data_IF_780838567075
#
_entry.id   IF_780838567075
#
_cell.length_a   1.000
_cell.length_b   1.000
_cell.length_c   1.000
_cell.angle_alpha   90.00
_cell.angle_beta   90.00
_cell.angle_gamma   90.00
#
_symmetry.space_group_name_H-M   'P 1'
#
loop_
_entity.id
_entity.type
_entity.pdbx_description
1 polymer ?
#
# COMPACT_ATOMS: atom_id res chain seq x y z
N UNK A 1 12.34 -9.16 15.54
CA UNK A 1 12.45 -8.99 14.45
C UNK A 1 13.59 -8.81 14.30
N UNK A 2 14.27 -9.60 13.26
CA UNK A 2 15.53 -10.24 12.56
C UNK A 2 15.38 -9.17 11.22
N UNK A 3 16.72 -8.35 11.17
CA UNK A 3 16.58 -7.31 9.52
C UNK A 3 17.39 -8.64 9.04
N UNK A 4 16.49 -9.04 7.69
CA UNK A 4 16.93 -10.08 6.85
C UNK A 4 18.35 -9.38 6.04
N UNK A 5 18.91 -10.06 6.78
CA UNK A 5 20.54 -9.42 6.35
C UNK A 5 21.20 -10.33 5.16
N UNK A 6 20.85 -9.79 3.62
CA UNK A 6 21.42 -10.29 2.82
C UNK A 6 22.98 -10.02 2.80
N UNK A 7 23.54 -11.13 2.61
CA UNK A 7 25.58 -11.17 2.33
C UNK A 7 25.60 -10.29 1.78
N UNK A 8 26.38 -9.55 2.17
CA UNK A 8 27.32 -8.67 1.02
C UNK A 8 28.51 -8.90 0.64
N UNK A 9 28.21 -8.67 -0.57
CA UNK A 9 29.28 -9.48 -1.92
C UNK A 9 31.28 -9.34 -1.01
N UNK A 10 31.64 -10.52 -0.92
CA UNK A 10 33.07 -10.05 -1.04
C UNK A 10 33.61 -8.94 -1.14
N UNK A 11 34.29 -8.57 0.41
CA UNK A 11 34.84 -6.74 -0.62
C UNK A 11 33.76 -5.87 -0.59
N UNK A 12 32.83 -6.10 -0.32
CA UNK A 12 31.37 -4.72 -0.71
C UNK A 12 32.00 -3.86 0.69
N UNK A 13 32.15 -2.88 1.00
CA UNK A 13 31.82 -2.19 2.18
C UNK A 13 31.20 -0.70 1.84
N UNK A 14 29.80 -0.41 3.15
CA UNK A 14 29.15 0.87 2.68
C UNK A 14 30.06 1.75 2.93
N UNK A 15 31.20 1.88 4.07
CA UNK A 15 32.20 3.02 4.54
C UNK A 15 32.76 3.44 2.81
N UNK A 16 32.95 2.38 2.20
CA UNK A 16 34.01 3.19 0.92
C UNK A 16 33.28 4.14 0.30
N UNK A 17 31.67 4.20 0.03
CA UNK A 17 30.92 4.65 -0.72
C UNK A 17 30.64 6.32 0.09
N UNK A 18 30.22 7.12 -0.77
CA UNK A 18 30.36 8.20 -0.58
C UNK A 18 28.52 8.98 -0.14
N UNK A 19 27.60 7.92 -0.27
CA UNK A 19 26.85 7.57 0.40
C UNK A 19 26.53 6.33 1.34
N UNK A 20 25.66 6.19 2.71
CA UNK A 20 25.52 5.22 2.78
C UNK A 20 23.86 4.61 3.01
N UNK A 21 24.32 2.90 2.42
CA UNK A 21 23.62 2.76 2.33
C UNK A 21 22.63 1.72 3.45
N UNK A 22 21.14 2.14 3.58
CA UNK A 22 20.79 1.60 4.97
C UNK A 22 19.33 0.02 4.52
N UNK A 23 19.71 -0.65 5.04
CA UNK A 23 18.71 -2.01 5.17
C UNK A 23 17.66 -1.00 5.65
N UNK A 24 16.35 -0.86 3.91
CA UNK A 24 14.64 -0.60 4.32
C UNK A 24 13.96 -1.31 4.52
N UNK A 25 13.99 -2.60 4.01
CA UNK A 25 13.19 -4.02 4.39
C UNK A 25 13.30 -4.59 5.56
N UNK A 26 12.49 -4.70 6.47
CA UNK A 26 12.00 -5.65 7.56
C UNK A 26 11.54 -6.70 7.52
N UNK A 27 11.92 -7.55 7.62
CA UNK A 27 10.98 -8.70 7.53
C UNK A 27 10.67 -8.82 9.13
N UNK A 28 8.99 -9.05 9.38
CA UNK A 28 8.80 -9.25 10.64
C UNK A 28 8.42 -11.20 10.64
N UNK A 29 8.81 -12.05 11.51
CA UNK A 29 8.14 -13.31 11.39
C UNK A 29 7.93 -13.46 12.78
N UNK A 30 7.04 -14.12 12.60
CA UNK A 30 6.31 -15.19 11.69
C UNK A 30 5.43 -14.61 10.65
N UNK A 31 4.75 -13.32 10.90
CA UNK A 31 3.73 -12.43 10.21
C UNK A 31 3.29 -11.57 11.16
N UNK A 32 3.29 -10.05 9.83
CA UNK A 32 2.85 -8.83 10.34
C UNK A 32 1.39 -8.94 10.88
N UNK A 33 0.67 -9.92 11.05
CA UNK A 33 -0.55 -10.15 11.52
C UNK A 33 -0.36 -10.16 13.06
N UNK A 34 0.69 -11.39 13.37
CA UNK A 34 1.01 -11.73 14.50
C UNK A 34 1.20 -10.27 15.67
N UNK A 35 2.63 -9.13 15.09
CA UNK A 35 2.78 -8.24 15.83
C UNK A 35 1.78 -7.56 16.05
N UNK A 36 0.63 -7.01 15.13
CA UNK A 36 -0.65 -6.61 14.74
C UNK A 36 -1.06 -7.20 16.61
N UNK A 37 -1.47 -8.39 15.95
CA UNK A 37 -2.30 -9.01 17.44
C UNK A 37 -1.35 -8.57 18.89
N UNK A 38 -0.42 -8.60 19.26
CA UNK A 38 0.15 -8.45 20.31
C UNK A 38 0.36 -7.22 20.69
N UNK A 39 0.56 -5.93 19.68
CA UNK A 39 -0.04 -4.32 19.94
C UNK A 39 -1.17 -4.12 20.21
N UNK A 40 -2.15 -4.84 19.66
CA UNK A 40 -3.76 -4.76 19.83
C UNK A 40 -3.97 -5.39 21.25
N UNK A 41 -3.65 -6.43 21.82
CA UNK A 41 -3.57 -6.48 23.11
C UNK A 41 -3.38 -5.95 24.04
N UNK A 42 -1.87 -5.59 23.68
CA UNK A 42 -1.25 -4.82 24.76
C UNK A 42 -1.96 -3.09 25.14
N UNK A 43 -3.22 -2.52 24.19
CA UNK A 43 -3.34 -1.77 24.02
C UNK A 43 -4.47 -2.06 24.79
N UNK A 44 -5.43 -2.82 24.41
CA UNK A 44 -6.56 -3.78 25.29
C UNK A 44 -6.21 -3.42 26.98
N UNK A 45 -5.24 -3.86 26.80
CA UNK A 45 -5.13 -4.07 28.43
C UNK A 45 -5.00 -2.89 29.19
N UNK A 46 -4.47 -1.72 28.47
CA UNK A 46 -4.93 -0.34 28.97
C UNK A 46 -5.70 0.39 29.06
N UNK A 47 -6.71 -0.22 29.13
CA UNK A 47 -8.39 0.02 29.27
C UNK A 47 -8.61 1.43 28.19
N UNK A 48 -7.35 2.07 27.83
CA UNK A 48 -7.85 3.05 26.57
C UNK A 48 -8.87 2.87 25.55
N UNK A 49 -8.26 1.46 25.42
CA UNK A 49 -8.36 1.26 23.55
C UNK A 49 -10.21 1.05 23.58
N UNK A 50 -10.68 1.56 22.45
CA UNK A 50 -12.13 1.05 22.71
C UNK A 50 -12.26 1.15 20.78
N UNK A 51 -12.65 -0.65 20.44
CA UNK A 51 -12.64 -1.07 19.04
C UNK A 51 -13.95 -1.21 18.89
N UNK A 52 -14.55 -0.26 17.24
CA UNK A 52 -15.41 -0.74 16.67
C UNK A 52 -15.02 -0.95 15.02
N UNK A 53 -15.75 -2.65 15.58
CA UNK A 53 -15.19 -3.34 13.82
C UNK A 53 -16.51 -3.57 13.25
N UNK A 54 -16.38 -3.78 11.93
CA UNK A 54 -17.34 -3.91 10.92
C UNK A 54 -18.08 -2.06 10.71
N UNK A 55 -17.80 -1.08 11.36
CA UNK A 55 -18.09 0.09 11.98
C UNK A 55 -17.14 0.88 10.55
N UNK A 56 -17.61 0.83 9.15
CA UNK A 56 -17.09 2.19 8.65
C UNK A 56 -17.32 3.10 8.69
N UNK A 57 -16.25 4.02 9.02
CA UNK A 57 -16.34 5.63 8.76
C UNK A 57 -17.16 6.13 7.68
N UNK A 58 -18.00 7.15 7.94
CA UNK A 58 -18.75 7.71 6.63
C UNK A 58 -18.19 9.80 6.79
N UNK A 59 -17.97 10.24 7.31
CA UNK A 59 -17.83 11.19 7.86
C UNK A 59 -17.15 12.24 9.16
N UNK A 60 -16.09 12.44 8.46
CA UNK A 60 -15.34 13.81 9.10
C UNK A 60 -15.98 14.47 9.84
N UNK A 61 -15.93 15.29 11.12
CA UNK A 61 -16.55 16.24 11.77
C UNK A 61 -15.62 16.90 12.48
N UNK A 62 -16.16 18.51 11.59
CA UNK A 62 -15.24 19.69 11.74
C UNK A 62 -16.32 20.37 12.73
N UNK A 63 -15.44 21.72 13.40
CA UNK A 63 -15.62 23.12 14.38
C UNK A 63 -15.87 23.67 13.72
N UNK A 64 -16.50 24.91 14.01
CA UNK A 64 -17.08 26.27 13.18
C UNK A 64 -15.60 27.12 12.49
N UNK A 65 -14.35 26.20 13.35
CA UNK A 65 -13.09 27.06 12.92
C UNK A 65 -12.49 26.00 11.44
N UNK A 66 -13.14 25.41 11.12
CA UNK A 66 -12.89 24.29 10.25
C UNK A 66 -11.81 22.57 10.62
N UNK A 67 -11.68 23.08 11.85
CA UNK A 67 -10.56 22.11 12.57
C UNK A 67 -11.59 20.93 12.80
N UNK A 68 -10.96 19.27 12.12
CA UNK A 68 -11.46 18.42 12.39
C UNK A 68 -11.50 17.64 13.79
N UNK A 69 -12.71 17.26 14.51
CA UNK A 69 -12.80 17.30 16.26
C UNK A 69 -13.34 15.82 16.55
N UNK A 70 -13.23 14.88 15.17
CA UNK A 70 -14.03 13.41 15.46
C UNK A 70 -14.02 12.76 14.15
N UNK A 71 -15.32 11.85 14.32
CA UNK A 71 -15.30 11.06 12.90
C UNK A 71 -17.09 10.64 13.32
N UNK A 72 -18.21 10.20 12.42
CA UNK A 72 -18.81 9.82 12.65
C UNK A 72 -18.61 8.00 11.48
N UNK A 73 -19.40 7.17 12.45
CA UNK A 73 -18.90 5.65 11.87
C UNK A 73 -20.71 5.12 11.83
N UNK A 74 -21.10 4.14 10.79
CA UNK A 74 -22.45 3.35 10.95
C UNK A 74 -21.82 1.86 11.46
N UNK A 75 -22.52 1.18 12.55
CA UNK A 75 -22.68 0.35 13.13
C UNK A 75 -23.77 -0.94 11.76
N UNK A 76 -23.25 -2.17 12.35
CA UNK A 76 -24.10 -3.07 10.98
C UNK A 76 -25.46 -2.86 11.55
N UNK A 77 -26.15 -2.61 12.64
CA UNK A 77 -27.77 -2.10 13.11
C UNK A 77 -28.23 -1.40 12.82
N UNK A 78 -26.88 -0.56 11.75
CA UNK A 78 -27.54 0.82 10.79
C UNK A 78 -27.38 1.93 12.09
N UNK A 79 -26.94 2.17 13.10
CA UNK A 79 -26.93 3.19 14.22
C UNK A 79 -25.78 3.68 13.35
N UNK A 80 -25.85 5.09 14.37
CA UNK A 80 -24.15 5.97 13.89
C UNK A 80 -23.73 5.70 15.32
N UNK A 81 -22.18 6.24 15.43
CA UNK A 81 -21.19 5.98 16.34
C UNK A 81 -20.73 7.60 15.88
N UNK A 82 -20.74 8.32 16.86
CA UNK A 82 -20.12 9.82 17.31
C UNK A 82 -18.98 9.24 17.94
N UNK A 83 -17.70 9.39 17.48
CA UNK A 83 -16.17 9.97 18.08
C UNK A 83 -15.73 11.08 18.03
N UNK A 84 -15.69 11.84 18.81
CA UNK A 84 -14.95 12.67 19.40
C UNK A 84 -13.57 12.99 19.91
N UNK A 85 -12.64 13.63 18.79
CA UNK A 85 -11.07 13.71 19.06
C UNK A 85 -11.17 15.04 20.00
N UNK A 86 -9.91 14.71 21.04
CA UNK A 86 -9.62 16.22 21.41
C UNK A 86 -8.50 16.49 20.85
N UNK A 87 -7.40 15.83 20.23
CA UNK A 87 -6.19 16.24 19.91
C UNK A 87 -6.23 16.05 17.97
N UNK A 88 -6.76 14.85 17.55
CA UNK A 88 -7.08 15.12 16.24
C UNK A 88 -7.63 13.43 15.84
N UNK A 89 -7.71 13.34 14.56
CA UNK A 89 -8.18 11.83 13.68
C UNK A 89 -6.70 11.10 13.09
N UNK A 90 -6.48 10.53 12.97
CA UNK A 90 -5.92 9.21 11.88
C UNK A 90 -6.56 9.00 10.97
N UNK A 91 -6.36 9.19 9.58
CA UNK A 91 -6.96 8.49 8.38
C UNK A 91 -5.59 7.20 8.77
N UNK A 92 -6.17 5.96 8.98
CA UNK A 92 -5.10 4.72 8.26
C UNK A 92 -6.16 3.95 7.70
N UNK A 93 -7.18 4.31 6.70
CA UNK A 93 -8.01 3.78 5.72
C UNK A 93 -7.72 2.77 4.67
N UNK A 94 -6.19 2.88 4.05
CA UNK A 94 -5.48 2.34 2.85
C UNK A 94 -5.60 3.16 2.09
N UNK A 95 -5.23 2.62 0.48
CA UNK A 95 -5.77 3.02 -0.68
C UNK A 95 -6.78 2.98 -1.09
N UNK A 96 -7.16 3.27 -2.50
CA UNK A 96 -7.40 3.46 -3.58
C UNK A 96 -7.74 2.69 -4.93
N UNK A 97 -6.91 1.05 -4.46
CA UNK A 97 -6.74 0.50 -5.44
C UNK A 97 -8.21 -0.24 -6.26
N UNK A 98 -8.90 0.15 -5.30
CA UNK A 98 -10.46 -0.51 -5.61
C UNK A 98 -11.29 0.38 -6.48
N UNK A 99 -10.91 1.58 -6.54
CA UNK A 99 -11.87 2.67 -6.75
C UNK A 99 -11.42 3.16 -8.25
N UNK A 100 -12.01 2.80 -9.39
CA UNK A 100 -11.68 2.89 -10.81
C UNK A 100 -12.01 4.12 -11.22
N UNK A 101 -12.86 5.36 -10.71
CA UNK A 101 -12.63 6.65 -10.77
C UNK A 101 -11.19 7.25 -10.28
N UNK A 102 -11.01 6.88 -9.35
CA UNK A 102 -9.64 7.27 -8.56
C UNK A 102 -8.68 7.02 -9.01
N UNK A 103 -8.39 5.82 -9.36
CA UNK A 103 -7.33 5.60 -10.33
C UNK A 103 -7.61 6.12 -12.16
N UNK A 104 -8.55 6.11 -12.44
CA UNK A 104 -8.63 7.03 -13.62
C UNK A 104 -8.11 8.27 -13.33
N UNK A 105 -8.57 9.33 -12.37
CA UNK A 105 -7.81 10.28 -12.39
C UNK A 105 -6.43 10.47 -12.14
N UNK A 106 -6.27 9.77 -10.71
CA UNK A 106 -4.70 9.63 -10.55
C UNK A 106 -3.42 9.16 -10.81
N UNK A 107 -3.63 7.54 -11.30
CA UNK A 107 -3.54 6.54 -12.19
C UNK A 107 -3.61 6.08 -13.30
N UNK A 108 -3.73 7.35 -14.11
CA UNK A 108 -4.50 6.31 -15.11
C UNK A 108 -3.37 5.83 -16.62
N UNK A 109 -2.87 5.46 -16.28
CA UNK A 109 -1.79 4.27 -16.41
C UNK A 109 -1.73 2.81 -15.84
N UNK A 110 -2.46 2.86 -14.66
CA UNK A 110 -2.80 1.42 -13.85
C UNK A 110 -4.04 0.64 -14.45
N UNK A 111 -4.46 1.43 -15.40
CA UNK A 111 -6.05 0.89 -15.82
C UNK A 111 -5.75 0.01 -16.19
N UNK A 112 -4.94 -0.03 -17.44
CA UNK A 112 -4.63 -1.50 -18.49
C UNK A 112 -4.20 -2.21 -17.82
N UNK A 113 -3.70 -1.94 -16.54
CA UNK A 113 -2.81 -3.03 -15.38
C UNK A 113 -3.41 -4.27 -15.23
N UNK A 114 -2.84 -5.61 -16.02
CA UNK A 114 -3.15 -6.90 -15.97
C UNK A 114 -3.93 -7.71 -14.55
N UNK A 115 -3.34 -6.76 -13.69
CA UNK A 115 -3.79 -6.91 -12.07
C UNK A 115 -3.02 -5.62 -11.13
N UNK A 116 -4.18 -5.09 -10.57
CA UNK A 116 -3.60 -4.54 -9.33
C UNK A 116 -4.16 -5.56 -8.65
N UNK A 117 -3.17 -5.38 -7.40
CA UNK A 117 -3.01 -5.74 -5.61
C UNK A 117 -3.81 -4.81 -4.95
N UNK A 118 -5.40 -5.47 -4.63
CA UNK A 118 -6.30 -4.31 -3.67
C UNK A 118 -6.40 -5.60 -2.45
N UNK A 119 -6.82 -4.58 -1.29
CA UNK A 119 -7.18 -5.55 -0.03
C UNK A 119 -9.09 -6.39 -0.43
N UNK A 120 -9.00 -7.12 0.45
CA UNK A 120 -10.51 -7.61 0.03
C UNK A 120 -11.09 -7.83 2.07
N UNK A 121 -12.52 -7.80 2.03
CA UNK A 121 -12.68 -8.09 3.26
C UNK A 121 -13.29 -9.33 3.32
N UNK A 122 -13.86 -10.11 4.17
CA UNK A 122 -14.02 -11.32 4.50
C UNK A 122 -15.26 -11.87 3.67
N UNK A 123 -15.92 -11.20 2.80
CA UNK A 123 -16.72 -11.64 2.28
C UNK A 123 -16.18 -11.34 0.55
N UNK A 124 -15.14 -11.25 0.51
CA UNK A 124 -14.45 -11.04 -0.91
C UNK A 124 -14.70 -9.78 -1.48
N UNK A 125 -15.15 -8.88 -0.60
CA UNK A 125 -15.23 -7.34 -1.47
C UNK A 125 -14.16 -6.65 -1.55
N UNK A 126 -13.79 -6.24 -2.68
CA UNK A 126 -12.68 -4.88 -2.88
C UNK A 126 -13.17 -3.89 -1.62
N UNK A 127 -12.09 -3.64 -0.50
CA UNK A 127 -12.06 -3.35 0.44
C UNK A 127 -11.08 -1.61 0.31
N UNK A 128 -10.14 -1.24 -0.76
CA UNK A 128 -9.13 -0.37 -0.54
C UNK A 128 -10.53 0.90 -1.81
N UNK A 129 -11.35 1.08 -1.34
CA UNK A 129 -12.34 2.15 -1.89
C UNK A 129 -11.92 3.53 -1.69
N UNK A 130 -11.13 4.23 -1.34
CA UNK A 130 -10.59 5.49 -0.96
C UNK A 130 -11.40 6.33 -0.61
N UNK A 131 -12.04 5.85 0.35
CA UNK A 131 -12.99 6.54 1.66
C UNK A 131 -12.02 7.61 2.70
N UNK A 132 -11.30 6.95 2.43
CA UNK A 132 -10.12 7.65 3.73
C UNK A 132 -9.97 9.03 3.04
N UNK A 133 -9.66 8.48 1.70
CA UNK A 133 -8.95 10.31 1.07
C UNK A 133 -10.15 11.03 0.79
N UNK A 134 -11.53 10.46 0.31
CA UNK A 134 -12.51 10.88 0.32
C UNK A 134 -12.95 12.18 1.27
N UNK A 135 -12.96 11.08 2.76
CA UNK A 135 -13.26 12.11 3.63
C UNK A 135 -12.56 12.69 4.22
N UNK A 136 -11.06 12.93 3.56
CA UNK A 136 -10.38 14.07 4.39
C UNK A 136 -10.20 15.11 3.12
N UNK A 137 -10.04 14.80 2.09
CA UNK A 137 -10.70 16.15 0.65
C UNK A 137 -11.84 17.00 1.22
N UNK A 138 -13.01 16.56 1.62
CA UNK A 138 -14.61 17.09 2.22
C UNK A 138 -14.04 17.50 3.97
N UNK A 139 -12.99 16.85 3.99
CA UNK A 139 -12.65 17.70 5.62
C UNK A 139 -11.57 19.09 5.07
N UNK A 140 -11.37 18.99 4.12
CA UNK A 140 -10.77 20.44 3.40
C UNK A 140 -9.52 20.15 3.24
N UNK A 141 -8.79 19.04 2.96
CA UNK A 141 -7.43 18.24 3.13
C UNK A 141 -7.34 18.52 1.73
N UNK A 142 -5.81 18.46 0.84
CA UNK A 142 -5.64 18.63 -0.34
C UNK A 142 -4.87 17.22 -0.75
N UNK A 143 -5.38 16.84 -2.16
CA UNK A 143 -4.77 15.54 -2.67
C UNK A 143 -3.48 15.68 -2.86
N UNK A 144 -2.43 15.08 -3.43
CA UNK A 144 -1.53 15.56 -4.29
C UNK A 144 -1.97 15.06 -5.87
N UNK A 145 -0.94 16.16 -6.62
CA UNK A 145 -1.74 16.71 -8.16
C UNK A 145 -1.13 15.19 -8.77
N UNK A 146 -2.17 14.80 -9.75
CA UNK A 146 -1.94 13.82 -10.34
C UNK A 146 -1.09 13.96 -11.77
N UNK A 147 -0.15 13.08 -12.15
CA UNK A 147 -0.54 11.68 -11.78
C UNK A 147 0.19 11.41 -9.81
N UNK A 148 -0.33 9.91 -9.68
CA UNK A 148 0.53 9.63 -8.85
C UNK A 148 1.20 8.42 -8.70
N UNK A 149 2.71 8.08 -8.20
CA UNK A 149 3.33 7.24 -8.53
C UNK A 149 2.56 5.96 -7.97
N UNK A 150 2.20 5.05 -8.56
CA UNK A 150 2.16 3.61 -7.88
C UNK A 150 3.23 3.10 -7.43
N UNK A 151 3.31 2.25 -6.54
CA UNK A 151 4.06 0.86 -6.12
C UNK A 151 4.19 -0.38 -7.23
N UNK A 152 4.94 -0.37 -7.88
CA UNK A 152 4.94 -1.64 -8.85
C UNK A 152 6.06 -3.00 -8.52
N UNK A 153 5.99 -3.56 -8.24
CA UNK A 153 7.02 -4.85 -8.37
C UNK A 153 6.80 -5.97 -9.14
N UNK A 154 7.70 -6.12 -9.90
CA UNK A 154 8.03 -7.43 -10.47
C UNK A 154 8.11 -8.68 -9.29
N UNK A 155 7.53 -9.43 -9.55
CA UNK A 155 6.94 -10.52 -8.61
C UNK A 155 7.45 -11.55 -9.02
N UNK A 156 8.20 -11.97 -10.32
CA UNK A 156 8.65 -12.82 -10.59
C UNK A 156 7.72 -13.56 -11.03
N UNK A 157 8.27 -14.89 -12.40
CA UNK A 157 7.42 -16.06 -12.70
C UNK A 157 6.76 -17.12 -11.82
N UNK A 158 6.52 -18.29 -12.56
CA UNK A 158 7.14 -19.69 -11.73
C UNK A 158 8.19 -19.97 -11.30
N UNK A 159 9.46 -19.32 -11.96
CA UNK A 159 10.67 -19.70 -11.94
C UNK A 159 11.09 -18.71 -10.24
N UNK A 160 10.42 -17.79 -10.07
CA UNK A 160 10.56 -16.92 -9.34
C UNK A 160 11.08 -15.36 -9.48
N UNK A 161 11.80 -14.62 -8.83
CA UNK A 161 11.86 -13.14 -9.12
C UNK A 161 12.79 -12.33 -9.76
N UNK A 162 14.17 -13.61 -9.91
CA UNK A 162 15.70 -12.78 -9.97
C UNK A 162 15.97 -13.80 -11.00
N UNK A 163 16.93 -13.39 -11.95
CA UNK A 163 17.86 -14.58 -12.26
C UNK A 163 17.47 -15.55 -13.43
N UNK A 164 16.62 -15.17 -14.68
CA UNK A 164 15.64 -15.52 -15.89
C UNK A 164 15.77 -14.62 -16.91
N UNK A 165 15.54 -15.32 -18.21
CA UNK A 165 15.71 -14.59 -19.48
C UNK A 165 13.93 -14.40 -19.36
N UNK A 166 13.85 -12.90 -19.33
CA UNK A 166 12.74 -12.10 -19.92
C UNK A 166 12.71 -11.97 -21.47
N UNK A 167 11.60 -12.01 -21.95
CA UNK A 167 11.48 -12.29 -23.38
C UNK A 167 9.98 -11.50 -23.55
N UNK A 168 10.27 -10.47 -24.38
CA UNK A 168 9.11 -9.92 -24.38
C UNK A 168 7.94 -10.58 -25.83
N UNK A 169 7.02 -10.05 -26.13
CA UNK A 169 5.54 -10.70 -27.05
C UNK A 169 6.21 -11.47 -27.92
N UNK A 170 7.19 -10.48 -28.71
CA UNK A 170 8.04 -10.99 -30.02
C UNK A 170 9.17 -11.91 -29.54
N UNK A 171 9.38 -12.39 -28.58
CA UNK A 171 10.29 -13.04 -28.66
C UNK A 171 11.87 -12.50 -28.15
N UNK A 172 11.89 -11.28 -28.10
CA UNK A 172 13.26 -10.28 -28.20
C UNK A 172 13.68 -9.93 -26.55
N UNK A 173 14.74 -10.30 -26.10
CA UNK A 173 15.22 -9.97 -24.48
C UNK A 173 15.39 -8.47 -24.84
N UNK A 174 14.45 -7.28 -23.21
CA UNK A 174 14.36 -6.11 -23.53
C UNK A 174 14.90 -5.45 -22.28
N UNK A 175 15.32 -6.28 -21.46
CA UNK A 175 15.87 -6.16 -20.12
C UNK A 175 17.33 -6.87 -19.81
N UNK A 176 17.84 -5.92 -19.14
CA UNK A 176 19.11 -6.22 -17.88
C UNK A 176 18.00 -7.20 -16.67
N UNK A 177 18.19 -8.50 -16.33
CA UNK A 177 17.55 -9.43 -15.06
C UNK A 177 17.93 -9.16 -14.05
N UNK A 178 19.31 -8.45 -13.69
CA UNK A 178 19.96 -8.28 -12.67
C UNK A 178 19.80 -6.58 -11.99
N UNK A 179 18.66 -6.12 -12.51
CA UNK A 179 18.37 -4.83 -12.20
C UNK A 179 17.19 -4.93 -11.19
N UNK A 180 16.60 -4.25 -9.78
CA UNK A 180 16.09 -3.83 -9.46
C UNK A 180 14.44 -4.37 -9.87
N UNK A 181 13.58 -5.35 -9.28
CA UNK A 181 12.15 -5.62 -9.52
C UNK A 181 10.90 -4.02 -10.18
N UNK A 182 11.43 -3.07 -9.64
CA UNK A 182 11.19 -1.62 -10.06
C UNK A 182 11.24 -1.67 -11.41
N UNK A 183 12.55 -1.57 -11.65
CA UNK A 183 12.67 -1.26 -13.23
C UNK A 183 12.51 -2.49 -13.94
N UNK A 184 12.64 -3.59 -13.97
CA UNK A 184 12.00 -4.79 -14.73
C UNK A 184 10.64 -4.48 -14.51
N UNK A 185 9.79 -4.56 -13.81
CA UNK A 185 8.26 -3.56 -13.96
C UNK A 185 8.24 -2.84 -14.74
N UNK A 186 8.98 -1.36 -14.77
CA UNK A 186 8.56 -0.25 -16.01
C UNK A 186 9.26 -0.62 -17.42
N UNK A 187 10.06 -1.68 -17.45
CA UNK A 187 10.69 -1.91 -18.46
C UNK A 187 9.64 -2.73 -19.49
N UNK A 188 8.85 -3.87 -18.37
CA UNK A 188 7.55 -4.46 -19.19
C UNK A 188 6.61 -3.65 -19.17
N UNK A 189 6.41 -2.71 -18.85
CA UNK A 189 5.00 -1.88 -18.75
C UNK A 189 4.76 -1.12 -20.46
N UNK A 190 6.59 -0.72 -20.88
CA UNK A 190 6.35 -0.45 -22.09
C UNK A 190 6.63 -1.30 -22.98
N UNK A 191 6.82 -2.76 -22.48
CA UNK A 191 6.51 -3.43 -23.87
C UNK A 191 5.13 -4.54 -24.63
N UNK A 192 5.43 -4.56 -25.97
CA UNK A 192 4.02 -5.41 -26.26
C UNK A 192 3.03 -5.86 -25.35
N UNK A 193 2.02 -5.51 -24.82
CA UNK A 193 1.37 -5.89 -24.19
C UNK A 193 1.25 -6.42 -22.85
N UNK A 194 1.97 -5.33 -22.97
CA UNK A 194 2.45 -4.98 -20.88
C UNK A 194 2.88 -6.56 -20.21
N UNK A 195 3.59 -7.31 -20.91
CA UNK A 195 3.91 -8.69 -20.56
C UNK A 195 5.18 -8.93 -21.20
N UNK A 196 5.65 -10.06 -20.38
CA UNK A 196 6.95 -11.06 -20.14
C UNK A 196 7.23 -12.39 -20.24
N UNK A 197 7.46 -12.97 -20.82
CA UNK A 197 7.94 -14.95 -20.44
C UNK A 197 9.00 -14.57 -20.13
N UNK A 198 8.47 -15.53 -19.08
CA UNK A 198 10.04 -16.17 -17.94
C UNK A 198 10.87 -17.35 -18.46
N UNK A 199 11.88 -17.53 -18.59
CA UNK A 199 12.13 -18.60 -19.91
C UNK A 199 13.47 -19.01 -17.84
#
# INVERSE_FOLDING_TARGET
>A
VQPRRYPEPDGYSNEQENFKCYQTTVWIRPTHLRVFKGNYALAEKTGLLKSYFSTPAKKLLKDTDGRVIGAVAQKPDGHFVKALAKKGVILATGDYSSDEKMLQHFCPYVIDAPRLWTSYDRNVQPSNTGDGHRMGVWAGAKMQDSPHAPMGHHMGGALGASGFLLLNRNGERFVNEDCPGQQINNQINIQPGKMAWQI
#
